data_IF_543029210193
#
_entry.id   IF_543029210193
#
_cell.length_a   1.000
_cell.length_b   1.000
_cell.length_c   1.000
_cell.angle_alpha   90.00
_cell.angle_beta   90.00
_cell.angle_gamma   90.00
#
_symmetry.space_group_name_H-M   'P 1'
#
loop_
_entity.id
_entity.type
_entity.pdbx_description
1 polymer ?
#
# COMPACT_ATOMS: atom_id res chain seq x y z
N UNK A 1 -8.50 16.19 13.03
CA UNK A 1 -7.63 15.27 13.77
C UNK A 1 -5.86 15.82 13.58
N UNK A 2 -5.54 15.61 14.65
CA UNK A 2 -4.18 16.52 14.45
C UNK A 2 -3.29 15.74 13.36
N UNK A 3 -1.81 16.25 12.86
CA UNK A 3 -1.07 15.70 11.93
C UNK A 3 -0.15 14.79 12.92
N UNK A 4 -0.53 15.19 13.89
CA UNK A 4 0.55 14.28 15.08
C UNK A 4 0.61 12.70 15.37
N UNK A 5 -0.98 12.79 14.83
CA UNK A 5 -1.29 10.70 15.41
C UNK A 5 -1.28 10.62 14.10
N UNK A 6 -0.77 11.05 12.60
CA UNK A 6 -0.71 10.48 11.60
C UNK A 6 1.14 10.31 11.87
N UNK A 7 1.62 11.05 11.97
CA UNK A 7 2.86 10.59 12.23
C UNK A 7 3.31 9.62 13.11
N UNK A 8 2.76 9.37 14.11
CA UNK A 8 2.62 8.55 15.15
C UNK A 8 2.59 7.01 14.92
N UNK A 9 1.65 7.00 13.70
CA UNK A 9 0.94 5.83 13.12
C UNK A 9 1.89 4.99 11.89
N UNK A 10 3.08 6.00 11.19
CA UNK A 10 4.09 5.24 10.53
C UNK A 10 5.13 5.09 11.29
N UNK A 11 5.79 5.34 12.30
CA UNK A 11 6.86 5.13 13.47
C UNK A 11 6.08 3.95 13.90
N UNK A 12 5.04 4.04 14.31
CA UNK A 12 4.41 2.40 15.23
C UNK A 12 4.69 1.43 14.54
N UNK A 13 4.42 1.25 13.01
CA UNK A 13 4.15 0.03 11.69
C UNK A 13 5.42 -0.03 12.00
N UNK A 14 6.88 1.00 11.71
CA UNK A 14 7.93 0.33 11.22
C UNK A 14 8.23 -0.49 12.71
N UNK A 15 7.89 0.13 13.86
CA UNK A 15 8.55 -0.51 15.39
C UNK A 15 7.65 -2.02 15.24
N UNK A 16 6.30 -2.19 15.44
CA UNK A 16 5.61 -3.36 15.39
C UNK A 16 6.04 -4.30 14.26
N UNK A 17 6.51 -3.85 12.60
CA UNK A 17 6.71 -5.10 11.95
C UNK A 17 8.24 -5.31 12.37
N UNK A 18 9.23 -4.69 12.97
CA UNK A 18 10.28 -4.86 13.33
C UNK A 18 10.61 -6.71 13.71
N UNK A 19 10.11 -7.16 14.82
CA UNK A 19 9.86 -7.93 15.34
C UNK A 19 9.48 -9.66 14.19
N UNK A 20 8.59 -9.10 13.15
CA UNK A 20 8.08 -9.85 12.38
C UNK A 20 9.18 -10.16 11.03
N UNK A 21 10.37 -9.46 11.13
CA UNK A 21 11.39 -10.02 9.63
C UNK A 21 12.09 -10.90 9.72
N UNK A 22 12.03 -12.13 9.14
CA UNK A 22 13.13 -13.32 8.95
C UNK A 22 13.67 -12.96 7.62
N UNK A 23 13.44 -11.95 6.81
CA UNK A 23 13.49 -11.13 5.55
C UNK A 23 14.85 -10.74 5.79
N UNK A 24 15.91 -10.91 4.88
CA UNK A 24 17.07 -10.10 4.66
C UNK A 24 17.01 -8.39 4.01
N UNK A 25 15.71 -8.86 3.18
CA UNK A 25 15.90 -7.68 2.03
C UNK A 25 14.75 -6.56 2.68
N UNK A 26 14.06 -6.83 3.40
CA UNK A 26 13.03 -6.19 4.34
C UNK A 26 13.88 -5.49 5.31
N UNK A 27 14.14 -6.25 6.36
CA UNK A 27 15.50 -5.73 7.34
C UNK A 27 16.43 -4.41 6.64
N UNK A 28 17.13 -4.97 5.63
CA UNK A 28 17.99 -3.78 4.87
C UNK A 28 17.25 -2.63 4.58
N UNK A 29 15.92 -2.97 3.99
CA UNK A 29 14.78 -2.06 3.79
C UNK A 29 14.69 -0.67 4.90
N UNK A 30 14.51 -1.68 6.04
CA UNK A 30 14.14 -0.83 7.24
C UNK A 30 14.55 -0.29 8.43
N UNK A 31 16.23 -0.75 8.33
CA UNK A 31 16.82 -0.16 8.06
C UNK A 31 17.97 1.48 7.79
N UNK A 32 17.86 1.00 6.55
CA UNK A 32 17.91 2.10 5.19
C UNK A 32 16.57 2.92 5.29
N UNK A 33 15.41 2.71 5.67
CA UNK A 33 14.51 3.71 5.85
C UNK A 33 14.57 4.61 7.41
N UNK A 34 15.39 4.47 8.16
CA UNK A 34 15.42 4.65 9.75
C UNK A 34 16.16 5.20 9.63
N UNK A 35 17.58 5.03 9.02
CA UNK A 35 18.74 6.06 8.84
C UNK A 35 18.11 7.58 7.74
N UNK A 36 17.16 7.08 6.39
CA UNK A 36 16.92 7.94 5.58
C UNK A 36 15.40 8.94 6.31
N UNK A 37 15.01 9.11 7.37
CA UNK A 37 14.19 9.58 8.09
C UNK A 37 13.59 10.55 6.64
N UNK A 38 14.18 11.40 6.20
CA UNK A 38 13.03 12.54 5.20
C UNK A 38 12.54 11.80 3.96
N UNK A 39 12.77 10.46 3.78
CA UNK A 39 12.00 9.19 2.48
C UNK A 39 11.04 8.90 3.23
N UNK A 40 11.46 7.99 4.57
CA UNK A 40 10.56 7.65 5.29
C UNK A 40 9.03 8.58 5.41
N UNK A 41 9.74 9.36 5.56
CA UNK A 41 7.92 10.60 6.19
C UNK A 41 7.36 10.66 5.01
N UNK A 42 8.33 11.66 4.10
CA UNK A 42 7.75 11.51 2.67
C UNK A 42 6.52 10.14 2.32
N UNK A 43 6.95 9.17 2.27
CA UNK A 43 6.15 8.27 1.56
C UNK A 43 4.49 7.73 2.20
N UNK A 44 5.27 7.89 4.03
CA UNK A 44 4.36 7.95 4.65
C UNK A 44 2.59 9.11 4.74
N UNK A 45 3.23 10.18 4.51
CA UNK A 45 2.38 11.32 3.95
C UNK A 45 1.88 10.86 3.01
N UNK A 46 2.44 10.80 1.59
CA UNK A 46 1.73 10.33 0.21
C UNK A 46 0.52 9.36 0.76
N UNK A 47 1.18 7.90 0.76
CA UNK A 47 -0.11 6.85 1.35
C UNK A 47 -0.67 7.40 1.74
N UNK A 48 -0.89 8.00 3.02
CA UNK A 48 -1.81 8.84 3.72
C UNK A 48 -2.78 9.61 2.97
N UNK A 49 -1.94 10.44 2.08
CA UNK A 49 -2.54 11.25 0.51
C UNK A 49 -3.67 10.70 0.12
N UNK A 50 -2.96 9.63 -0.79
CA UNK A 50 -3.50 8.34 -1.66
C UNK A 50 -5.15 7.70 -0.89
N UNK A 51 -4.70 7.28 0.09
CA UNK A 51 -5.72 6.72 0.47
C UNK A 51 -6.75 7.90 0.98
N UNK A 52 -6.50 9.06 1.55
CA UNK A 52 -7.64 9.77 1.46
C UNK A 52 -8.18 10.32 0.08
N UNK A 53 -7.35 10.38 -0.75
CA UNK A 53 -7.62 10.85 -1.98
C UNK A 53 -8.38 9.95 -2.96
N UNK A 54 -8.07 7.85 -2.60
CA UNK A 54 -9.09 7.19 -3.20
C UNK A 54 -10.74 7.55 -2.77
N UNK A 55 -10.78 7.98 -1.37
CA UNK A 55 -12.12 8.07 -1.21
C UNK A 55 -12.84 9.29 -1.42
N UNK A 56 -12.23 10.34 -2.08
CA UNK A 56 -12.30 11.42 -2.13
C UNK A 56 -12.30 12.28 -3.77
N UNK A 57 -11.89 11.06 -4.63
CA UNK A 57 -12.03 11.32 -6.15
C UNK A 57 -13.22 11.47 -6.35
N UNK A 58 -13.88 12.32 -7.40
CA UNK A 58 -15.04 12.30 -7.44
C UNK A 58 -15.88 11.95 -9.06
N UNK A 59 -14.97 11.62 -9.82
CA UNK A 59 -14.79 10.80 -11.34
C UNK A 59 -13.87 9.38 -11.14
N UNK A 60 -14.66 8.13 -11.68
CA UNK A 60 -13.42 6.97 -12.07
C UNK A 60 -13.63 7.06 -13.14
N UNK A 61 -13.60 8.07 -14.08
CA UNK A 61 -13.17 7.72 -15.27
C UNK A 61 -11.63 8.20 -15.72
N UNK A 62 -11.36 7.27 -16.91
CA UNK A 62 -9.76 7.43 -17.09
C UNK A 62 -8.77 6.49 -15.97
N UNK A 63 -7.67 7.20 -15.55
CA UNK A 63 -6.74 6.51 -14.93
C UNK A 63 -7.44 5.96 -13.47
N UNK A 64 -8.49 6.50 -13.31
CA UNK A 64 -9.08 6.23 -11.59
C UNK A 64 -10.59 4.79 -11.66
N UNK A 65 -10.04 4.32 -13.06
CA UNK A 65 -11.10 3.17 -12.84
C UNK A 65 -11.53 2.18 -11.73
N UNK A 66 -10.00 1.92 -11.19
CA UNK A 66 -9.98 0.68 -10.18
C UNK A 66 -10.10 1.48 -8.63
N UNK A 67 -10.50 2.56 -8.66
CA UNK A 67 -11.08 3.36 -7.42
C UNK A 67 -12.70 3.11 -7.60
N UNK A 68 -13.10 2.91 -8.64
CA UNK A 68 -14.45 3.45 -9.20
C UNK A 68 -14.96 1.42 -8.71
N UNK A 69 -13.89 0.50 -9.14
CA UNK A 69 -14.23 -0.86 -9.13
C UNK A 69 -13.88 -1.05 -7.14
N UNK A 70 -12.88 -0.64 -7.07
CA UNK A 70 -13.03 -0.58 -5.25
C UNK A 70 -13.88 -0.39 -4.62
N UNK A 71 -14.76 0.84 -4.76
CA UNK A 71 -15.94 1.79 -4.11
C UNK A 71 -16.93 0.35 -4.11
N UNK A 72 -17.27 -0.04 -5.56
CA UNK A 72 -18.41 -1.10 -5.65
C UNK A 72 -18.16 -2.16 -4.64
N UNK A 73 -16.59 -2.86 -4.63
CA UNK A 73 -16.42 -4.28 -3.81
C UNK A 73 -16.85 -3.89 -2.04
N UNK A 74 -16.21 -2.51 -1.53
CA UNK A 74 -16.10 -2.08 0.05
C UNK A 74 -16.95 -1.21 0.08
N UNK A 75 -17.55 -0.59 -0.25
CA UNK A 75 -18.43 0.10 0.06
C UNK A 75 -17.72 1.36 0.98
N UNK A 76 -17.22 2.33 0.47
CA UNK A 76 -16.53 3.69 0.87
C UNK A 76 -17.33 4.45 2.17
N UNK A 77 -16.39 5.02 3.40
CA UNK A 77 -14.70 5.14 3.34
C UNK A 77 -13.90 4.07 3.60
N UNK A 78 -13.03 3.81 3.18
CA UNK A 78 -11.70 3.40 3.72
C UNK A 78 -11.05 3.67 4.94
N UNK A 79 -11.07 3.20 5.60
CA UNK A 79 -10.05 3.26 7.15
C UNK A 79 -8.58 3.77 7.07
N UNK A 80 -8.13 4.97 7.58
CA UNK A 80 -6.73 5.51 7.18
C UNK A 80 -6.05 4.00 8.19
N UNK A 81 -4.74 4.87 7.64
CA UNK A 81 -3.94 3.65 8.17
C UNK A 81 -3.73 4.33 10.01
N UNK A 82 -3.73 5.01 10.12
CA UNK A 82 -3.66 5.77 11.11
C UNK A 82 -4.83 5.66 11.99
N UNK A 83 -6.16 5.00 11.81
CA UNK A 83 -6.97 4.10 12.46
C UNK A 83 -7.48 2.82 12.27
N UNK A 84 -6.61 1.96 11.62
CA UNK A 84 -6.10 0.64 11.77
C UNK A 84 -5.24 0.35 12.54
N UNK A 85 -3.85 1.07 13.28
CA UNK A 85 -2.86 0.86 14.26
C UNK A 85 -3.53 1.32 14.98
N UNK A 86 -4.41 2.41 15.38
CA UNK A 86 -4.97 2.70 16.76
C UNK A 86 -6.11 1.56 17.12
N UNK A 87 -6.47 0.71 16.44
CA UNK A 87 -7.43 -0.29 16.58
C UNK A 87 -7.12 -1.37 16.56
N UNK A 88 -5.50 -2.01 16.73
CA UNK A 88 -4.68 -3.02 16.92
C UNK A 88 -5.28 -4.23 16.92
N UNK A 89 -6.19 -4.50 15.75
CA UNK A 89 -7.30 -5.48 15.82
C UNK A 89 -6.32 -6.40 15.24
N UNK A 90 -6.66 -8.13 15.24
CA UNK A 90 -5.97 -9.05 15.18
C UNK A 90 -6.34 -9.41 13.48
N UNK A 91 -6.71 -9.06 12.79
CA UNK A 91 -6.75 -8.47 12.01
C UNK A 91 -5.72 -7.79 11.30
N UNK A 92 -5.17 -6.89 11.82
CA UNK A 92 -4.23 -6.44 11.15
C UNK A 92 -2.91 -6.90 11.54
N UNK A 93 -2.54 -7.77 12.70
CA UNK A 93 -1.49 -8.40 13.10
C UNK A 93 -1.63 -9.97 11.96
N UNK A 94 -2.56 -10.38 11.72
CA UNK A 94 -2.86 -11.51 10.81
C UNK A 94 -2.79 -11.10 9.49
N UNK A 95 -2.81 -9.68 9.30
CA UNK A 95 -2.42 -8.76 7.06
C UNK A 95 -0.92 -9.27 7.60
N UNK A 96 -0.32 -8.78 8.56
CA UNK A 96 1.52 -9.04 8.76
C UNK A 96 1.80 -10.03 8.72
N UNK A 97 1.07 -10.63 9.26
CA UNK A 97 1.78 -12.38 9.68
C UNK A 97 1.62 -13.27 8.24
N UNK A 98 0.36 -12.89 7.17
CA UNK A 98 -0.42 -13.44 6.27
C UNK A 98 0.92 -13.38 4.98
N UNK A 99 1.36 -11.46 5.41
CA UNK A 99 2.06 -11.05 4.53
C UNK A 99 3.32 -11.66 4.29
N UNK A 100 4.00 -12.20 5.87
CA UNK A 100 5.78 -12.89 5.98
C UNK A 100 5.27 -14.23 5.06
N UNK A 101 4.08 -14.91 5.69
CA UNK A 101 4.15 -15.85 4.91
C UNK A 101 4.12 -16.26 3.01
N UNK A 102 3.04 -15.32 2.73
CA UNK A 102 3.49 -15.13 1.36
C UNK A 102 4.39 -14.31 0.59
N UNK A 103 5.39 -13.50 0.92
CA UNK A 103 6.27 -12.36 0.04
C UNK A 103 7.77 -13.11 -0.16
N UNK A 104 7.59 -13.88 0.31
CA UNK A 104 9.53 -14.68 -0.15
C UNK A 104 10.17 -14.73 -1.58
N UNK A 105 8.90 -14.71 -2.88
CA UNK A 105 9.52 -14.58 -4.08
C UNK A 105 9.52 -13.65 -4.51
N UNK A 106 8.71 -12.28 -4.05
CA UNK A 106 8.99 -10.93 -5.04
C UNK A 106 10.43 -9.85 -4.51
N UNK A 107 10.42 -9.95 -2.82
CA UNK A 107 10.67 -9.22 -2.44
C UNK A 107 12.39 -9.54 -2.17
N UNK A 108 13.05 -10.76 -3.40
CA UNK A 108 14.19 -11.28 -3.81
C UNK A 108 14.73 -10.68 -5.01
N UNK A 109 13.75 -10.20 -5.80
CA UNK A 109 13.97 -9.38 -6.77
C UNK A 109 15.07 -7.86 -6.59
N UNK A 110 16.03 -7.70 -7.57
CA UNK A 110 16.68 -6.02 -7.32
C UNK A 110 15.40 -5.37 -7.61
N UNK A 111 15.08 -3.86 -6.61
CA UNK A 111 14.43 -3.07 -6.87
C UNK A 111 14.95 -1.87 -6.87
N UNK A 112 14.54 -0.95 -8.23
CA UNK A 112 14.91 0.49 -8.02
C UNK A 112 14.89 1.26 -6.84
N UNK A 113 14.11 1.27 -5.93
CA UNK A 113 14.19 1.51 -4.43
C UNK A 113 14.62 0.51 -3.27
N UNK A 114 15.35 1.49 -2.66
CA UNK A 114 15.59 0.61 -1.26
C UNK A 114 14.54 0.83 -0.35
N UNK A 115 13.67 1.52 -0.33
CA UNK A 115 12.18 1.45 0.55
C UNK A 115 11.50 0.48 -0.37
N UNK A 116 11.21 -0.19 -1.15
CA UNK A 116 10.79 -1.04 -1.90
C UNK A 116 10.15 -2.07 -1.16
N UNK A 117 10.48 -2.62 -0.28
CA UNK A 117 10.34 -4.03 0.11
C UNK A 117 9.82 -4.10 1.39
N UNK A 118 10.15 -2.68 2.35
CA UNK A 118 8.71 -2.23 3.48
C UNK A 118 7.82 -1.72 2.66
N UNK A 119 7.90 -1.03 1.83
CA UNK A 119 6.50 -0.15 1.20
C UNK A 119 5.57 -0.61 0.51
N UNK A 120 6.30 -2.13 -0.65
CA UNK A 120 5.70 -3.00 -1.07
C UNK A 120 4.70 -3.95 -0.24
N UNK A 121 5.45 -4.51 1.20
CA UNK A 121 4.47 -4.82 1.99
C UNK A 121 3.89 -3.99 2.96
N UNK A 122 3.62 -3.25 3.05
CA UNK A 122 2.23 -2.15 3.60
C UNK A 122 1.40 -2.18 2.81
N UNK A 123 1.74 -1.54 1.53
CA UNK A 123 1.00 -1.38 0.04
C UNK A 123 -0.10 -2.62 0.15
N UNK A 124 0.30 -3.99 -0.25
CA UNK A 124 -0.17 -5.27 -0.49
C UNK A 124 -0.59 -5.94 0.87
N UNK A 125 -0.36 -5.30 2.10
CA UNK A 125 -0.86 -5.80 2.97
C UNK A 125 -2.01 -5.09 3.54
N UNK A 126 -2.21 -3.65 3.36
CA UNK A 126 -3.09 -2.91 3.47
C UNK A 126 -4.17 -3.13 2.25
N UNK A 127 -4.16 -3.77 1.17
CA UNK A 127 -4.77 -4.27 0.39
C UNK A 127 -5.87 -5.81 1.06
N UNK A 128 -5.29 -6.77 1.44
CA UNK A 128 -5.37 -7.42 2.32
C UNK A 128 -5.98 -7.09 3.51
N UNK A 129 -5.73 -7.02 4.32
CA UNK A 129 -6.45 -6.24 5.56
C UNK A 129 -7.97 -5.75 5.01
N UNK A 130 -7.84 -4.91 3.92
CA UNK A 130 -9.62 -4.29 3.45
C UNK A 130 -10.25 -5.81 2.92
N UNK A 131 -9.80 -6.79 2.54
CA UNK A 131 -10.01 -8.04 2.12
C UNK A 131 -10.83 -8.79 3.16
N UNK A 132 -10.12 -8.77 4.17
CA UNK A 132 -10.61 -9.57 5.24
C UNK A 132 -11.39 -8.47 6.25
N UNK A 133 -11.42 -7.30 5.78
CA UNK A 133 -12.12 -6.31 6.64
C UNK A 133 -13.68 -6.54 5.93
N UNK A 134 -14.08 -6.68 4.62
CA UNK A 134 -15.05 -6.66 3.89
C UNK A 134 -15.44 -7.69 3.33
N UNK A 135 -15.17 -8.91 3.43
CA UNK A 135 -15.33 -10.23 3.11
C UNK A 135 -14.90 -11.39 3.65
N UNK A 136 -14.53 -11.22 4.65
CA UNK A 136 -14.52 -11.70 5.89
C UNK A 136 -13.75 -13.42 5.54
N UNK A 137 -14.57 -14.17 4.86
CA UNK A 137 -14.07 -15.90 4.70
C UNK A 137 -14.39 -15.81 3.32
N UNK A 138 -14.68 -14.97 2.64
CA UNK A 138 -14.64 -15.09 1.12
C UNK A 138 -13.00 -15.26 0.24
N UNK A 139 -12.49 -15.96 0.28
CA UNK A 139 -11.07 -15.86 -0.36
C UNK A 139 -11.17 -15.18 -1.86
N UNK A 140 -11.93 -15.74 -2.44
CA UNK A 140 -11.95 -15.09 -3.90
C UNK A 140 -12.03 -13.50 -4.03
N UNK A 141 -13.34 -12.59 -3.17
CA UNK A 141 -13.03 -11.49 -2.92
C UNK A 141 -12.35 -11.05 -2.17
N UNK A 142 -11.63 -11.38 -1.13
CA UNK A 142 -10.65 -10.66 -0.57
C UNK A 142 -9.32 -10.73 -1.29
N UNK A 143 -8.85 -11.53 -2.19
CA UNK A 143 -7.87 -11.77 -3.43
C UNK A 143 -8.45 -10.33 -4.44
N UNK A 144 -9.55 -10.48 -4.56
CA UNK A 144 -10.15 -9.31 -5.19
C UNK A 144 -9.90 -7.98 -5.13
N UNK A 145 -10.67 -7.76 -4.25
CA UNK A 145 -10.93 -6.63 -2.85
C UNK A 145 -8.83 -5.99 -2.71
N UNK A 146 -7.94 -7.16 -2.78
CA UNK A 146 -6.61 -6.90 -2.27
C UNK A 146 -5.83 -6.67 -3.66
N UNK A 147 -6.18 -7.22 -4.63
CA UNK A 147 -5.69 -6.66 -6.18
C UNK A 147 -6.37 -5.28 -6.49
N UNK A 148 -7.68 -5.07 -6.27
CA UNK A 148 -8.19 -3.73 -6.74
C UNK A 148 -7.53 -2.68 -6.00
N UNK A 149 -7.28 -2.88 -4.87
CA UNK A 149 -6.75 -1.72 -3.79
C UNK A 149 -5.67 -1.36 -4.60
N UNK A 150 -4.28 -2.26 -4.86
CA UNK A 150 -3.33 -2.27 -4.73
C UNK A 150 -2.87 -1.42 -6.73
N UNK A 151 -3.77 -1.78 -7.46
CA UNK A 151 -4.20 -1.08 -8.60
C UNK A 151 -4.79 0.49 -8.65
N UNK A 152 -5.73 0.82 -7.51
CA UNK A 152 -6.02 1.86 -7.38
C UNK A 152 -5.49 2.92 -6.80
N UNK A 153 -4.72 2.12 -5.70
CA UNK A 153 -3.48 2.88 -4.85
C UNK A 153 -2.09 3.91 -6.08
N UNK A 154 -2.02 2.33 -6.76
CA UNK A 154 -0.75 2.59 -8.45
C UNK A 154 -0.75 3.97 -8.90
N UNK A 155 -2.57 3.82 -9.20
CA UNK A 155 -3.09 4.92 -10.42
C UNK A 155 -3.28 5.87 -9.49
N UNK A 156 -3.82 6.07 -8.45
CA UNK A 156 -3.64 7.47 -7.66
C UNK A 156 -2.34 8.40 -7.37
N UNK A 157 -1.51 7.25 -6.89
CA UNK A 157 0.14 7.43 -6.84
C UNK A 157 0.94 8.32 -8.06
N UNK A 158 0.70 7.81 -8.92
CA UNK A 158 1.21 7.52 -9.81
C UNK A 158 0.69 9.08 -10.68
N UNK A 159 -0.47 9.08 -11.14
CA UNK A 159 -0.91 10.50 -11.23
C UNK A 159 -0.87 11.75 -10.48
N UNK A 160 -0.98 11.90 -8.94
CA UNK A 160 -1.17 12.86 -8.20
C UNK A 160 0.32 12.69 -7.95
N UNK A 161 1.11 12.03 -7.71
CA UNK A 161 2.47 11.64 -6.80
C UNK A 161 3.61 11.31 -7.46
N UNK A 162 3.06 11.62 -8.94
CA UNK A 162 5.24 10.73 -9.93
C UNK A 162 5.97 10.72 -10.01
N UNK A 163 6.49 11.92 -8.82
CA UNK A 163 7.70 12.10 -8.87
C UNK A 163 8.18 11.71 -7.00
N UNK A 164 7.19 10.97 -6.78
CA UNK A 164 7.41 10.78 -5.24
C UNK A 164 8.20 9.66 -4.65
N UNK A 165 9.00 9.17 -3.86
CA UNK A 165 9.80 8.22 -2.98
C UNK A 165 8.76 6.95 -3.87
N UNK A 166 7.61 6.96 -3.46
CA UNK A 166 6.81 6.15 -3.31
C UNK A 166 6.38 5.69 -4.73
N UNK A 167 6.02 6.44 -5.86
CA UNK A 167 5.91 5.84 -7.04
C UNK A 167 7.53 5.26 -7.12
N UNK A 168 8.53 5.49 -7.00
CA UNK A 168 9.86 4.96 -6.89
C UNK A 168 9.60 3.25 -6.78
N UNK A 169 8.62 3.22 -5.54
CA UNK A 169 8.72 1.75 -5.06
C UNK A 169 7.99 0.83 -5.86
N UNK A 170 6.81 1.79 -6.62
CA UNK A 170 5.71 1.42 -7.51
C UNK A 170 6.32 0.63 -8.55
N UNK A 171 6.93 1.59 -9.52
CA UNK A 171 6.80 2.00 -11.16
C UNK A 171 7.14 0.51 -11.52
N UNK A 172 7.78 -0.46 -10.98
CA UNK A 172 8.64 -1.87 -11.94
C UNK A 172 7.33 -2.66 -11.75
N UNK A 173 6.70 -2.79 -10.38
CA UNK A 173 5.45 -3.34 -11.36
C UNK A 173 4.35 -3.01 -11.75
N UNK A 174 3.87 -1.15 -11.79
CA UNK A 174 3.01 -0.41 -12.45
C UNK A 174 3.74 -0.77 -13.80
N UNK A 175 4.93 -1.53 -14.41
CA UNK A 175 5.59 -1.27 -15.99
C UNK A 175 4.99 -2.94 -16.39
N UNK A 176 5.88 -4.13 -15.11
CA UNK A 176 5.25 -5.52 -15.87
C UNK A 176 3.58 -5.29 -16.00
N UNK A 177 2.94 -5.13 -15.48
CA UNK A 177 1.47 -5.10 -14.73
C UNK A 177 0.64 -3.72 -16.04
N UNK A 178 1.63 -3.82 -16.87
CA UNK A 178 1.02 -2.49 -17.47
C UNK A 178 -0.68 -2.77 -18.69
N UNK A 179 -0.64 -3.77 -18.64
CA UNK A 179 -2.13 -3.89 -19.26
C UNK A 179 -3.40 -4.13 -18.37
N UNK A 180 -2.54 -4.04 -17.16
CA UNK A 180 -3.81 -4.10 -16.15
C UNK A 180 -4.25 -2.45 -16.04
N UNK A 181 -3.84 -1.52 -16.75
CA UNK A 181 -4.27 -0.41 -16.39
C UNK A 181 -4.89 0.45 -17.87
N UNK A 182 -5.88 1.26 -17.14
CA UNK A 182 -6.16 1.97 -18.28
C UNK A 182 -5.55 2.24 -19.26
N UNK A 183 -6.05 2.74 -20.62
CA UNK A 183 -4.79 3.05 -21.73
C UNK A 183 -4.20 4.59 -21.62
N UNK A 184 -4.85 5.23 -20.48
CA UNK A 184 -4.20 6.48 -20.44
C UNK A 184 -3.25 6.34 -19.65
N UNK A 185 -3.39 5.81 -18.31
CA UNK A 185 -1.88 5.71 -17.46
C UNK A 185 -0.64 4.49 -18.14
N UNK A 186 -1.27 3.41 -18.80
CA UNK A 186 -0.73 2.44 -19.60
C UNK A 186 0.34 3.04 -20.22
N UNK A 187 -0.06 4.16 -21.41
CA UNK A 187 0.43 4.98 -22.31
C UNK A 187 1.87 6.20 -21.67
N UNK A 188 1.79 5.73 -20.28
CA UNK A 188 3.15 6.70 -19.44
C UNK A 188 3.92 5.85 -18.82
N UNK A 189 3.44 4.73 -18.32
CA UNK A 189 4.80 3.33 -18.10
C UNK A 189 5.34 3.16 -18.84
#
# INVERSE_FOLDING_TARGET
MSKDLERRAGQRILCEIRPLLDCEHIIGSAQWLAANKKEQLERERIFVDVIGRLNTIPSFEGPYRDVGKLRELVGFPLSTLGSIVNECDETAKSVLQEARETFPEWANHQYNSKGTPVWGMIIEGYGLYLGKLFSKDDEIKQKEIKRTFVLAFEAVAFTEHRNSAIVNDILDWMKEEKDDFPEELAGQL
#
